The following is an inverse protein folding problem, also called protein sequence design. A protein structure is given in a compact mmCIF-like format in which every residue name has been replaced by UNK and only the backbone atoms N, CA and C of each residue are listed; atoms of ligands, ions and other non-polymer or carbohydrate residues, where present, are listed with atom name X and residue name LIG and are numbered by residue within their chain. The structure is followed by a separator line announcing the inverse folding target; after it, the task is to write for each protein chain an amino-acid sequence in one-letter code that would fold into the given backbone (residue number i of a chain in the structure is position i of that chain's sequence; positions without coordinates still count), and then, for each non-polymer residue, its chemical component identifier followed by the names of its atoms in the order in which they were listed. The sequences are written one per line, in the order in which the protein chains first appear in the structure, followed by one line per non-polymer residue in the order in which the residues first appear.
data_IF_697302037614
#
_entry.id   IF_697302037614
#
_cell.length_a   1.000
_cell.length_b   1.000
_cell.length_c   1.000
_cell.angle_alpha   90.00
_cell.angle_beta   90.00
_cell.angle_gamma   90.00
#
_symmetry.space_group_name_H-M   'P 1'
#
loop_
_entity.id
_entity.type
_entity.pdbx_description
1 polymer ?
#
# COMPACT_ATOMS: atom_id res chain seq x y z
N UNK A 1 -9.35 -9.63 -16.02
CA UNK A 1 -7.80 -9.48 -15.81
C UNK A 1 -7.07 -8.72 -14.96
N UNK A 2 -6.51 -8.68 -13.67
CA UNK A 2 -6.32 -7.46 -13.06
C UNK A 2 -4.94 -7.10 -13.69
N UNK A 3 -4.91 -5.42 -14.12
CA UNK A 3 -3.71 -4.92 -14.74
C UNK A 3 -2.15 -5.21 -14.02
N UNK A 4 -0.82 -5.03 -14.61
CA UNK A 4 -0.07 -5.01 -13.85
C UNK A 4 0.24 -4.25 -12.79
N UNK A 5 0.97 -4.78 -11.30
CA UNK A 5 0.76 -3.38 -10.82
C UNK A 5 2.51 -3.39 -10.63
N UNK A 6 3.00 -1.45 -10.88
CA UNK A 6 4.21 -1.02 -10.40
C UNK A 6 4.38 -0.70 -9.06
N UNK A 7 3.15 0.15 -8.38
CA UNK A 7 3.73 0.50 -7.50
C UNK A 7 1.96 0.35 -6.34
N UNK A 8 2.55 -0.04 -4.66
CA UNK A 8 1.00 -0.19 -4.13
C UNK A 8 1.65 0.92 -3.10
N UNK A 9 0.11 1.80 -2.88
CA UNK A 9 0.39 2.73 -2.02
C UNK A 9 -0.49 2.78 -0.80
N UNK A 10 -0.41 2.39 0.63
CA UNK A 10 -1.40 2.10 1.66
C UNK A 10 -1.48 2.98 2.27
N UNK A 11 -2.29 3.71 2.42
CA UNK A 11 -3.18 5.15 3.21
C UNK A 11 -3.17 4.56 4.64
N UNK A 12 -2.61 5.16 5.86
CA UNK A 12 -2.93 4.14 7.00
C UNK A 12 -3.62 5.68 7.46
N UNK A 13 -5.34 5.41 7.50
CA UNK A 13 -6.04 6.64 8.72
C UNK A 13 -4.98 6.93 9.80
N UNK A 14 -5.33 8.37 10.20
CA UNK A 14 -4.77 8.67 11.83
C UNK A 14 -5.29 8.64 13.21
N UNK A 15 -5.35 8.63 13.97
CA UNK A 15 -6.33 8.47 14.75
C UNK A 15 -6.79 9.89 15.26
N UNK A 16 -6.58 10.52 14.72
CA UNK A 16 -7.07 11.82 14.52
C UNK A 16 -8.19 12.38 13.53
N UNK A 17 -9.53 11.90 14.61
CA UNK A 17 -10.33 12.03 13.91
C UNK A 17 -11.30 13.20 13.63
N UNK A 18 -10.36 14.00 13.92
CA UNK A 18 -11.24 16.24 13.95
C UNK A 18 -10.78 16.61 12.30
N UNK A 19 -9.20 15.30 11.81
CA UNK A 19 -8.70 15.27 10.08
C UNK A 19 -9.27 14.30 9.99
N UNK A 20 -10.46 14.71 9.45
CA UNK A 20 -11.22 13.83 7.98
C UNK A 20 -10.25 14.43 6.95
N UNK A 21 -8.85 13.57 6.55
CA UNK A 21 -8.18 13.44 5.25
C UNK A 21 -6.71 13.70 5.59
N UNK A 22 -6.61 13.36 6.68
CA UNK A 22 -4.75 13.34 7.05
C UNK A 22 -4.43 11.69 6.82
N UNK A 23 -3.92 11.24 6.04
CA UNK A 23 -3.33 9.82 6.28
C UNK A 23 -2.01 9.58 6.12
N UNK A 24 -0.83 9.36 6.76
CA UNK A 24 -0.29 8.41 6.39
C UNK A 24 0.39 7.30 5.65
N UNK A 25 1.13 7.56 4.76
CA UNK A 25 1.07 6.51 3.53
C UNK A 25 2.28 6.17 3.79
N UNK A 26 2.74 5.03 2.72
CA UNK A 26 3.92 4.38 2.60
C UNK A 26 3.35 3.63 1.34
N UNK A 27 4.89 3.53 0.16
CA UNK A 27 4.88 2.12 -0.63
C UNK A 27 5.75 1.47 -1.17
N UNK A 28 5.26 0.48 -2.23
CA UNK A 28 6.02 -0.62 -1.88
C UNK A 28 5.82 -0.98 -3.86
N UNK A 29 7.18 -0.55 -4.45
CA UNK A 29 7.29 -0.99 -6.07
C UNK A 29 7.52 -2.23 -5.67
N UNK A 30 6.81 -2.24 -6.89
CA UNK A 30 6.97 -4.23 -7.70
C UNK A 30 8.81 -4.20 -8.26
N UNK A 31 9.28 -3.60 -8.67
CA UNK A 31 10.68 -3.48 -9.03
C UNK A 31 11.59 -3.65 -8.22
N UNK A 32 11.70 -3.47 -6.52
CA UNK A 32 12.27 -3.96 -5.79
C UNK A 32 12.17 -5.31 -5.36
N UNK A 33 11.11 -5.83 -5.97
CA UNK A 33 11.10 -7.12 -5.58
C UNK A 33 11.88 -8.12 -5.28
N UNK A 34 13.22 -8.41 -6.36
CA UNK A 34 14.40 -8.69 -6.26
C UNK A 34 15.61 -9.02 -5.02
N UNK A 35 15.17 -7.91 -3.91
CA UNK A 35 16.49 -6.94 -3.17
C UNK A 35 15.32 -7.31 -1.97
N UNK A 36 13.78 -7.47 -2.14
CA UNK A 36 13.00 -7.54 -0.96
C UNK A 36 13.57 -8.26 0.23
N UNK A 37 13.85 -7.94 1.20
CA UNK A 37 13.67 -8.85 2.52
C UNK A 37 12.72 -9.84 2.86
N UNK A 38 12.77 -10.55 3.04
CA UNK A 38 11.13 -11.88 2.91
C UNK A 38 9.82 -11.39 3.28
N UNK A 39 9.97 -10.27 4.50
CA UNK A 39 8.72 -9.91 4.81
C UNK A 39 8.02 -8.62 3.66
N UNK A 40 8.76 -7.98 2.94
CA UNK A 40 7.93 -7.09 1.87
C UNK A 40 7.68 -8.38 0.82
N UNK A 41 8.24 -8.81 0.28
CA UNK A 41 7.31 -10.13 -0.41
C UNK A 41 5.69 -10.87 -0.01
N UNK A 42 6.07 -11.19 1.47
CA UNK A 42 4.80 -11.15 2.33
C UNK A 42 3.66 -10.08 2.36
N UNK A 43 4.30 -8.92 2.62
CA UNK A 43 3.62 -8.21 2.59
C UNK A 43 2.74 -7.50 1.14
N UNK A 44 3.85 -7.46 -0.01
CA UNK A 44 3.50 -7.59 -1.17
C UNK A 44 2.19 -8.56 -1.73
N UNK A 45 2.57 -9.69 -1.42
CA UNK A 45 1.60 -10.64 -1.53
C UNK A 45 0.23 -10.76 -1.23
N UNK A 46 0.03 -10.29 0.19
CA UNK A 46 -1.07 -9.77 0.85
C UNK A 46 -1.51 -8.70 -0.02
N UNK A 47 -0.90 -7.68 -0.43
CA UNK A 47 -2.24 -6.93 -0.73
C UNK A 47 -2.43 -7.00 -2.09
N UNK A 48 -1.22 -7.91 -2.96
CA UNK A 48 -2.10 -8.22 -4.05
C UNK A 48 -3.44 -9.12 -4.38
N UNK A 49 -3.69 -9.89 -2.97
CA UNK A 49 -4.86 -10.49 -2.84
C UNK A 49 -6.28 -10.21 -2.41
N UNK A 50 -6.00 -8.45 -2.31
CA UNK A 50 -7.46 -7.77 -2.42
C UNK A 50 -7.93 -7.30 -3.31
N UNK A 51 -9.15 -7.52 -3.27
CA UNK A 51 -10.36 -7.17 -4.02
C UNK A 51 -10.07 -5.76 -4.50
N UNK A 52 -10.44 -5.71 -5.63
CA UNK A 52 -9.68 -4.59 -6.38
C UNK A 52 -10.68 -3.81 -7.32
N UNK A 53 -11.50 -2.44 -7.13
CA UNK A 53 -11.86 -1.71 -8.36
C UNK A 53 -10.89 -0.73 -9.22
N UNK A 54 -11.37 -0.78 -10.53
CA UNK A 54 -10.75 -0.50 -11.58
C UNK A 54 -11.31 1.15 -10.66
N UNK A 55 -10.39 2.81 -10.97
CA UNK A 55 -10.96 3.73 -10.63
C UNK A 55 -10.43 4.92 -11.99
N UNK A 56 -10.11 3.98 -13.47
CA UNK A 56 -9.61 4.66 -14.25
C UNK A 56 -8.48 5.39 -13.72
N UNK A 57 -7.84 6.32 -14.70
CA UNK A 57 -6.82 6.97 -14.58
C UNK A 57 -6.28 7.95 -13.38
N UNK A 58 -5.70 7.57 -12.64
CA UNK A 58 -5.00 9.35 -11.57
C UNK A 58 -4.80 10.83 -12.59
N UNK A 59 -4.39 11.03 -11.55
CA UNK A 59 -4.24 12.46 -11.89
C UNK A 59 -3.06 12.55 -13.28
N UNK A 60 -1.81 11.76 -12.59
CA UNK A 60 -0.80 11.56 -13.40
C UNK A 60 -0.46 10.53 -14.70
N UNK A 61 -2.11 10.71 -15.40
CA UNK A 61 -2.45 9.47 -16.52
C UNK A 61 -2.68 7.87 -16.40
N UNK A 62 -1.99 7.81 -14.99
CA UNK A 62 -1.44 5.88 -15.02
C UNK A 62 -2.49 5.56 -14.15
N UNK A 63 -2.98 4.10 -14.82
CA UNK A 63 -4.11 2.74 -14.58
C UNK A 63 -3.72 2.71 -12.87
N UNK A 64 -4.97 3.27 -12.83
CA UNK A 64 -5.45 3.43 -10.90
C UNK A 64 -6.41 2.08 -10.88
N UNK A 65 -6.06 1.29 -9.31
CA UNK A 65 -7.35 0.19 -8.95
C UNK A 65 -7.29 0.83 -7.45
N UNK A 66 -8.26 0.45 -7.13
CA UNK A 66 -8.27 0.76 -5.48
C UNK A 66 -8.73 -0.76 -4.63
N UNK A 67 -8.41 -0.15 -3.00
CA UNK A 67 -8.82 -1.53 -2.50
C UNK A 67 -8.63 -1.51 -0.89
N UNK A 68 -10.32 -1.54 -0.45
CA UNK A 68 -10.56 -1.08 0.96
C UNK A 68 -10.32 -2.25 2.09
N UNK A 69 -9.49 -2.29 2.97
CA UNK A 69 -9.32 -3.16 3.82
C UNK A 69 -10.22 -2.87 5.22
N UNK A 70 -11.42 -3.72 5.40
CA UNK A 70 -12.12 -3.78 6.83
C UNK A 70 -12.03 -4.84 7.65
N UNK A 71 -12.26 -4.84 8.40
CA UNK A 71 -13.10 -6.01 9.64
C UNK A 71 -11.36 -6.78 9.99
N UNK A 72 -11.84 -8.08 9.32
CA UNK A 72 -10.88 -9.04 9.48
C UNK A 72 -9.02 -8.75 8.57
N UNK A 73 -9.30 -8.38 7.74
CA UNK A 73 -8.73 -8.36 6.43
C UNK A 73 -7.43 -6.93 7.16
N UNK A 74 -7.95 -6.12 7.61
CA UNK A 74 -7.44 -4.79 8.37
C UNK A 74 -6.84 -5.31 9.20
N UNK A 75 -7.39 -6.58 10.15
CA UNK A 75 -6.67 -6.92 12.02
C UNK A 75 -5.64 -7.77 11.14
N UNK A 76 -5.55 -8.42 10.31
CA UNK A 76 -4.18 -9.54 9.76
C UNK A 76 -3.12 -8.50 8.75
N UNK A 77 -3.77 -7.47 8.35
CA UNK A 77 -3.22 -6.38 7.63
C UNK A 77 -2.16 -5.68 8.67
N UNK A 78 -2.64 -5.25 9.74
CA UNK A 78 -1.98 -4.79 10.64
C UNK A 78 -1.20 -5.40 11.98
N UNK A 79 -1.64 -6.74 12.21
CA UNK A 79 -0.40 -8.01 12.53
C UNK A 79 0.45 -7.85 11.55
N UNK A 80 0.53 -8.25 10.24
CA UNK A 80 1.77 -8.33 9.57
C UNK A 80 2.63 -7.33 9.58
N UNK A 81 2.00 -5.93 9.57
CA UNK A 81 2.81 -4.87 9.62
C UNK A 81 3.63 -4.82 11.21
N UNK A 82 3.29 -4.99 12.32
CA UNK A 82 3.86 -5.49 13.56
C UNK A 82 5.35 -6.03 13.31
N UNK A 83 4.80 -7.35 12.33
CA UNK A 83 6.12 -8.12 12.60
C UNK A 83 7.45 -7.45 11.74
N UNK A 84 7.23 -6.48 10.87
CA UNK A 84 7.84 -5.74 10.06
C UNK A 84 9.81 -5.87 11.46
N UNK A 85 10.70 -6.23 10.35
CA UNK A 85 12.18 -6.40 11.11
C UNK A 85 12.38 -4.97 11.02
N UNK A 86 13.02 -4.89 12.55
CA UNK A 86 13.86 -3.24 12.67
C UNK A 86 14.14 -2.92 11.84
N UNK A 87 15.38 -3.49 11.36
CA UNK A 87 16.28 -3.07 9.83
C UNK A 87 15.40 -2.56 8.53
N UNK A 88 14.29 -3.41 8.53
CA UNK A 88 13.74 -2.94 7.43
C UNK A 88 12.44 -1.29 7.83
N UNK A 89 12.34 -1.61 9.07
CA UNK A 89 11.50 -0.03 9.37
C UNK A 89 12.78 1.25 9.62
N UNK A 90 13.89 0.68 10.31
CA UNK A 90 15.24 1.59 9.78
C UNK A 90 15.16 2.46 8.43
N UNK A 91 15.23 1.22 7.70
CA UNK A 91 15.64 2.41 6.23
C UNK A 91 14.80 2.28 5.70
N UNK A 92 13.58 2.32 6.09
CA UNK A 92 11.95 2.16 5.29
C UNK A 92 11.35 3.66 6.06
N UNK A 93 11.52 5.02 5.55
CA UNK A 93 11.35 5.92 6.87
C UNK A 93 9.69 6.11 6.81
N UNK A 94 9.05 5.87 5.55
CA UNK A 94 7.51 5.98 5.90
C UNK A 94 6.88 4.96 6.33
N UNK A 95 7.25 3.73 6.27
CA UNK A 95 7.08 2.17 7.45
C UNK A 95 7.03 2.90 8.50
N UNK A 96 8.55 3.37 8.85
CA UNK A 96 8.42 3.57 10.16
C UNK A 96 7.77 4.77 10.69
N UNK A 97 7.23 5.34 10.03
CA UNK A 97 6.18 6.87 10.47
C UNK A 97 4.98 6.10 10.42
N UNK A 98 4.44 5.08 9.67
CA UNK A 98 3.17 4.45 9.76
C UNK A 98 3.03 3.43 10.76
N UNK A 99 4.29 2.77 11.25
CA UNK A 99 4.52 2.33 12.26
C UNK A 99 4.05 2.77 13.59
N UNK A 100 4.83 3.83 14.37
CA UNK A 100 4.23 4.95 15.17
C UNK A 100 2.59 5.56 15.23
N UNK A 101 2.22 5.56 13.91
CA UNK A 101 1.02 5.95 13.82
C UNK A 101 -0.22 4.92 13.33
N UNK A 102 -0.15 3.65 13.79
CA UNK A 102 -0.87 2.59 13.60
C UNK A 102 -2.37 2.57 14.47
N UNK A 103 -3.15 3.12 13.05
CA UNK A 103 -4.25 3.23 13.67
C UNK A 103 -4.84 1.82 14.61
N UNK A 104 -4.87 2.35 15.95
CA UNK A 104 -5.57 1.57 17.53
C UNK A 104 -7.00 1.47 16.90
N UNK A 105 -8.00 2.58 16.56
CA UNK A 105 -9.05 2.25 16.27
C UNK A 105 -9.28 1.21 15.01
N UNK A 106 -10.70 1.36 14.74
CA UNK A 106 -11.30 0.58 13.80
C UNK A 106 -11.69 1.42 12.46
N UNK A 107 -10.75 2.31 11.70
CA UNK A 107 -10.76 2.90 10.32
C UNK A 107 -10.51 2.33 9.36
N UNK A 108 -10.96 1.55 8.64
CA UNK A 108 -11.01 1.39 7.26
C UNK A 108 -9.47 1.54 6.68
N UNK A 109 -8.78 0.59 5.97
CA UNK A 109 -7.51 1.54 5.09
C UNK A 109 -7.30 1.33 3.93
N UNK A 110 -7.51 2.35 2.79
CA UNK A 110 -7.66 2.78 1.45
C UNK A 110 -6.10 1.83 0.70
N UNK A 111 -5.92 1.22 -0.39
CA UNK A 111 -4.97 0.43 -0.65
C UNK A 111 -5.16 1.06 -2.04
N UNK A 112 -3.92 1.57 -2.69
CA UNK A 112 -3.98 2.20 -4.63
C UNK A 112 -3.03 1.65 -5.03
N UNK A 113 -2.94 1.10 -5.96
CA UNK A 113 -2.45 0.47 -6.80
C UNK A 113 -1.94 1.13 -8.04
N UNK A 114 -1.19 0.92 -8.54
CA UNK A 114 -0.75 1.56 -9.71
C UNK A 114 -0.07 0.77 -10.92
N UNK A 115 -0.80 1.33 -11.77
CA UNK A 115 -0.08 0.32 -13.49
C UNK A 115 1.10 0.88 -13.79
N UNK A 116 1.91 0.46 -14.84
CA UNK A 116 2.98 1.21 -15.91
C UNK A 116 2.19 2.21 -16.61
N UNK A 117 3.16 3.57 -16.14
CA UNK A 117 3.04 4.16 -17.45
C UNK A 117 2.73 4.01 -18.59
N UNK A 118 1.64 4.76 -19.34
CA UNK A 118 1.01 4.09 -20.26
C UNK A 118 1.68 5.02 -21.46
N UNK A 119 2.61 6.20 -21.41
CA UNK A 119 3.43 6.44 -22.08
C UNK A 119 4.68 5.79 -22.41
N UNK A 120 5.15 4.93 -21.56
CA UNK A 120 6.15 3.87 -21.58
C UNK A 120 5.75 2.44 -22.52
N UNK A 121 4.59 2.69 -22.93
CA UNK A 121 4.40 1.45 -24.22
C UNK A 121 4.15 1.80 -25.56
N UNK A 122 4.36 2.94 -25.81
CA UNK A 122 4.34 4.18 -27.03
C UNK A 122 6.05 3.92 -27.66
N UNK A 123 6.68 3.29 -27.35
CA UNK A 123 7.83 3.09 -27.65
C UNK A 123 8.46 2.01 -28.08
N UNK A 124 7.82 1.11 -28.70
CA UNK A 124 8.29 -0.22 -29.12
C UNK A 124 7.63 -0.17 -31.10
#
# INVERSE_FOLDING_TARGET
MKGPVTTIRVDLPTDNLKYKGSFTYFFISAEDGQRWHPWWKTLFSFLLELERQSVGLSQDGVEMEVALMTGKTRQDFLKLLQTAPESEVEGHRTLRSALRRLPLHELDVPVRYFGPDPESRGNE
#
